data_IF_853065176106
#
_entry.id   IF_853065176106
#
_cell.length_a   1.000
_cell.length_b   1.000
_cell.length_c   1.000
_cell.angle_alpha   90.00
_cell.angle_beta   90.00
_cell.angle_gamma   90.00
#
_symmetry.space_group_name_H-M   'P 1'
#
loop_
_entity.id
_entity.type
_entity.pdbx_description
1 polymer ?
#
# COMPACT_ATOMS: atom_id res chain seq x y z
N UNK A 1 20.96 -37.48 -13.71
CA UNK A 1 21.22 -36.03 -13.42
C UNK A 1 20.36 -34.89 -13.90
N UNK A 2 19.33 -35.46 -14.93
CA UNK A 2 18.52 -34.22 -15.53
C UNK A 2 17.25 -34.31 -15.16
N UNK A 3 16.50 -35.32 -14.68
CA UNK A 3 14.96 -35.19 -13.82
C UNK A 3 14.56 -33.73 -13.39
N UNK A 4 14.88 -32.72 -12.52
CA UNK A 4 14.92 -31.91 -12.10
C UNK A 4 14.71 -30.86 -12.64
N UNK A 5 16.19 -30.68 -13.58
CA UNK A 5 16.95 -29.51 -13.73
C UNK A 5 15.82 -28.68 -15.13
N UNK A 6 15.14 -29.49 -16.08
CA UNK A 6 13.57 -28.94 -16.67
C UNK A 6 12.61 -27.95 -15.38
N UNK A 7 12.37 -29.09 -14.88
CA UNK A 7 11.65 -28.40 -13.66
C UNK A 7 11.81 -27.13 -13.15
N UNK A 8 12.96 -27.43 -12.30
CA UNK A 8 13.69 -26.36 -11.83
C UNK A 8 13.90 -24.70 -12.06
N UNK A 9 13.91 -24.90 -13.41
CA UNK A 9 14.68 -23.69 -14.59
C UNK A 9 13.24 -23.10 -15.15
N UNK A 10 11.84 -23.96 -15.20
CA UNK A 10 10.98 -24.11 -15.16
C UNK A 10 9.54 -23.32 -14.33
N UNK A 11 10.26 -23.44 -13.34
CA UNK A 11 10.08 -22.39 -11.82
C UNK A 11 10.65 -21.43 -11.47
N UNK A 12 11.82 -21.25 -11.96
CA UNK A 12 12.42 -20.01 -11.82
C UNK A 12 11.83 -19.07 -12.57
N UNK A 13 12.06 -19.74 -14.14
CA UNK A 13 11.33 -18.70 -14.89
C UNK A 13 10.10 -18.20 -15.41
N UNK A 14 9.03 -18.93 -14.41
CA UNK A 14 7.63 -18.63 -13.83
C UNK A 14 7.29 -17.86 -12.64
N UNK A 15 8.42 -17.81 -11.81
CA UNK A 15 8.67 -16.98 -10.41
C UNK A 15 9.37 -15.63 -10.61
N UNK A 16 10.38 -15.67 -11.53
CA UNK A 16 11.06 -14.64 -12.36
C UNK A 16 9.43 -13.70 -12.83
N UNK A 17 9.07 -14.32 -13.71
CA UNK A 17 7.68 -13.87 -15.02
C UNK A 17 6.73 -13.18 -13.93
N UNK A 18 6.40 -13.88 -12.53
CA UNK A 18 5.42 -13.39 -12.04
C UNK A 18 5.86 -11.95 -11.42
N UNK A 19 7.36 -12.17 -10.56
CA UNK A 19 7.74 -11.28 -10.52
C UNK A 19 8.04 -9.88 -11.14
N UNK A 20 7.81 -9.80 -12.47
CA UNK A 20 8.40 -8.91 -13.43
C UNK A 20 6.37 -8.36 -13.97
N UNK A 21 5.70 -9.09 -13.43
CA UNK A 21 4.32 -8.86 -13.60
C UNK A 21 3.68 -7.42 -12.29
N UNK A 22 4.71 -7.93 -11.33
CA UNK A 22 4.37 -7.25 -9.84
C UNK A 22 5.02 -6.40 -9.83
N UNK A 23 6.11 -5.78 -10.25
CA UNK A 23 6.66 -5.07 -10.51
C UNK A 23 6.41 -3.58 -11.17
N UNK A 24 5.24 -3.18 -10.67
CA UNK A 24 4.32 -2.06 -11.70
C UNK A 24 5.15 -0.64 -10.81
N UNK A 25 5.51 0.22 -11.70
CA UNK A 25 5.70 1.62 -11.52
C UNK A 25 4.69 2.38 -10.94
N UNK A 26 4.22 2.69 -9.76
CA UNK A 26 3.23 3.53 -9.67
C UNK A 26 4.06 4.62 -8.94
N UNK A 27 3.67 5.58 -9.17
CA UNK A 27 4.02 7.49 -8.52
C UNK A 27 3.92 7.40 -7.20
N UNK A 28 3.10 6.32 -6.51
CA UNK A 28 2.58 6.25 -5.35
C UNK A 28 3.92 5.15 -4.35
N UNK A 29 4.48 4.58 -4.95
CA UNK A 29 5.53 3.12 -5.03
C UNK A 29 6.71 3.82 -5.47
N UNK A 30 8.08 3.52 -4.94
CA UNK A 30 9.24 3.44 -4.86
C UNK A 30 8.88 1.49 -5.57
N UNK A 31 9.69 0.96 -6.49
CA UNK A 31 10.81 1.37 -6.69
C UNK A 31 10.45 2.38 -7.96
N UNK A 32 10.92 3.38 -8.12
CA UNK A 32 10.47 4.40 -9.64
C UNK A 32 11.36 4.52 -10.05
N UNK A 33 13.12 4.36 -9.24
CA UNK A 33 14.62 4.39 -9.83
C UNK A 33 14.95 2.94 -10.82
N UNK A 34 15.79 2.47 -11.81
CA UNK A 34 16.27 2.01 -12.71
C UNK A 34 17.04 0.74 -11.41
N UNK A 35 17.84 1.32 -10.73
CA UNK A 35 18.60 1.34 -9.88
C UNK A 35 17.44 -0.11 -8.75
N UNK A 36 16.52 0.08 -8.14
CA UNK A 36 15.81 -0.09 -7.16
C UNK A 36 14.63 -1.34 -8.26
N UNK A 37 14.57 -1.03 -9.61
CA UNK A 37 14.49 -2.15 -10.27
C UNK A 37 14.97 -3.58 -9.89
N UNK A 38 16.37 -3.23 -10.28
CA UNK A 38 17.29 -4.23 -10.51
C UNK A 38 17.05 -4.78 -9.07
N UNK A 39 17.05 -4.05 -8.06
CA UNK A 39 17.51 -5.09 -6.98
C UNK A 39 16.22 -6.06 -6.40
N UNK A 40 15.01 -5.49 -7.13
CA UNK A 40 14.12 -6.41 -7.25
C UNK A 40 13.24 -7.24 -7.94
N UNK A 41 14.14 -7.26 -9.23
CA UNK A 41 14.34 -8.40 -10.26
C UNK A 41 15.18 -9.40 -9.57
N UNK A 42 16.53 -9.29 -8.75
CA UNK A 42 17.55 -9.71 -8.57
C UNK A 42 16.96 -10.78 -7.06
N UNK A 43 16.09 -9.94 -6.23
CA UNK A 43 15.80 -10.48 -5.03
C UNK A 43 14.26 -11.64 -5.33
N UNK A 44 13.79 -11.05 -6.47
CA UNK A 44 13.04 -11.82 -7.10
C UNK A 44 13.14 -13.42 -7.99
N UNK A 45 14.07 -13.18 -8.74
CA UNK A 45 15.31 -14.21 -9.31
C UNK A 45 15.62 -15.49 -7.94
N UNK A 46 16.58 -14.36 -7.17
CA UNK A 46 16.62 -15.60 -5.84
C UNK A 46 15.11 -16.51 -5.18
N UNK A 47 14.15 -15.46 -4.85
CA UNK A 47 13.18 -16.11 -4.40
C UNK A 47 12.40 -17.60 -5.17
N UNK A 48 12.47 -17.44 -6.18
CA UNK A 48 12.20 -18.21 -7.34
C UNK A 48 13.17 -19.57 -7.39
N UNK A 49 14.33 -19.18 -7.31
CA UNK A 49 15.56 -19.93 -7.34
C UNK A 49 15.06 -20.94 -6.14
N UNK A 50 15.08 -20.45 -4.85
CA UNK A 50 14.94 -20.91 -3.69
C UNK A 50 13.13 -22.14 -3.37
N UNK A 51 11.93 -21.16 -4.18
CA UNK A 51 10.98 -21.72 -4.33
C UNK A 51 11.17 -23.29 -5.43
N UNK A 52 12.07 -23.02 -6.84
CA UNK A 52 11.84 -24.11 -7.13
C UNK A 52 12.74 -25.41 -6.84
N UNK A 53 14.04 -25.15 -5.99
CA UNK A 53 14.88 -26.03 -5.37
C UNK A 53 14.01 -27.03 -4.55
N UNK A 54 13.18 -26.17 -3.36
CA UNK A 54 12.35 -26.79 -2.44
C UNK A 54 11.89 -28.13 -3.17
N UNK A 55 10.81 -27.93 -3.99
CA UNK A 55 10.24 -29.14 -4.46
C UNK A 55 11.46 -30.45 -5.03
N UNK A 56 12.37 -30.67 -5.20
CA UNK A 56 13.21 -31.28 -5.60
C UNK A 56 13.47 -32.21 -4.23
N UNK A 57 14.15 -31.14 -3.44
CA UNK A 57 14.75 -31.71 -2.35
C UNK A 57 13.94 -32.21 -1.40
N UNK A 58 13.00 -32.06 -1.31
CA UNK A 58 11.73 -32.14 -0.42
C UNK A 58 11.32 -33.96 -0.89
N UNK A 59 11.68 -34.23 -2.34
CA UNK A 59 10.96 -35.71 -3.15
C UNK A 59 12.40 -36.39 -2.77
N UNK A 60 13.61 -35.95 -2.61
CA UNK A 60 14.90 -36.60 -2.21
C UNK A 60 14.92 -36.75 -0.95
N UNK A 61 14.20 -36.39 -0.13
CA UNK A 61 14.16 -36.49 1.57
C UNK A 61 15.28 -35.89 2.44
N UNK A 62 16.05 -34.92 1.67
CA UNK A 62 16.90 -33.84 1.76
C UNK A 62 16.07 -33.22 2.85
N UNK A 63 15.73 -32.99 3.98
CA UNK A 63 15.21 -32.44 5.15
C UNK A 63 15.67 -31.34 5.55
N UNK A 64 17.01 -31.71 5.06
CA UNK A 64 18.28 -30.20 5.59
C UNK A 64 17.29 -29.07 4.14
N UNK A 65 17.02 -29.28 3.61
CA UNK A 65 16.42 -28.01 2.14
C UNK A 65 15.44 -27.40 3.64
N UNK A 66 14.80 -27.63 4.30
CA UNK A 66 13.90 -26.77 5.38
C UNK A 66 14.79 -26.24 5.97
N UNK A 67 16.12 -25.74 5.58
CA UNK A 67 16.99 -24.49 6.05
C UNK A 67 17.05 -23.12 4.86
N UNK A 68 16.75 -24.07 3.71
CA UNK A 68 16.69 -22.91 2.72
C UNK A 68 15.43 -22.21 2.73
N UNK A 69 14.09 -22.92 3.18
CA UNK A 69 12.88 -21.66 3.77
C UNK A 69 13.32 -20.65 4.89
N UNK A 70 14.28 -21.43 5.40
CA UNK A 70 14.56 -20.14 6.87
C UNK A 70 15.17 -19.38 6.59
N UNK A 71 16.16 -19.29 5.96
CA UNK A 71 17.34 -18.35 5.14
C UNK A 71 16.21 -17.67 3.86
N UNK A 72 15.40 -18.23 3.30
CA UNK A 72 14.46 -17.16 2.28
C UNK A 72 13.58 -16.41 3.06
N UNK A 73 12.84 -16.74 4.13
CA UNK A 73 12.13 -16.30 5.35
C UNK A 73 12.84 -15.03 6.14
N UNK A 74 13.96 -15.19 6.37
CA UNK A 74 15.19 -14.21 6.66
C UNK A 74 15.79 -13.16 5.75
N UNK A 75 15.47 -13.32 4.32
CA UNK A 75 15.76 -12.44 3.40
C UNK A 75 14.26 -12.01 3.12
N UNK A 76 13.29 -12.04 3.16
CA UNK A 76 12.06 -11.31 3.16
C UNK A 76 12.06 -10.26 3.85
N UNK A 77 12.24 -10.95 5.36
CA UNK A 77 12.31 -9.49 6.44
C UNK A 77 13.61 -8.80 6.04
N UNK A 78 14.45 -8.99 5.95
CA UNK A 78 15.75 -8.06 5.15
C UNK A 78 15.20 -6.69 4.29
N UNK A 79 14.39 -7.26 3.01
CA UNK A 79 13.98 -6.74 2.58
C UNK A 79 12.77 -5.73 2.68
N UNK A 80 11.97 -6.24 3.52
CA UNK A 80 11.07 -5.37 4.22
C UNK A 80 11.69 -4.18 5.20
N UNK A 81 12.39 -4.66 5.99
CA UNK A 81 13.69 -3.56 6.81
C UNK A 81 14.15 -2.43 6.28
N UNK A 82 15.17 -3.28 4.93
CA UNK A 82 15.44 -1.72 3.72
C UNK A 82 14.83 -1.32 3.21
N UNK A 83 13.26 -1.26 2.75
CA UNK A 83 12.40 -0.72 2.18
C UNK A 83 11.63 0.23 3.64
N UNK A 84 11.44 -0.09 4.43
CA UNK A 84 10.97 0.76 5.39
C UNK A 84 11.56 2.10 6.13
N UNK A 85 13.45 1.34 5.98
CA UNK A 85 14.49 2.46 6.38
C UNK A 85 14.89 3.30 5.43
N UNK A 86 14.77 2.90 3.93
CA UNK A 86 15.06 3.94 2.84
C UNK A 86 13.79 4.92 2.81
N UNK A 87 12.44 4.35 2.91
CA UNK A 87 11.59 5.35 2.75
C UNK A 87 11.59 6.25 4.10
N UNK A 88 11.61 5.82 5.10
CA UNK A 88 11.38 6.73 6.45
C UNK A 88 12.78 7.55 5.80
N UNK A 89 13.48 7.42 5.55
CA UNK A 89 14.88 8.66 5.65
C UNK A 89 14.33 9.46 4.33
N UNK A 90 13.73 8.86 3.43
CA UNK A 90 13.22 9.87 1.93
C UNK A 90 12.48 10.71 2.88
N UNK A 91 11.38 10.35 3.72
CA UNK A 91 10.64 10.99 4.19
C UNK A 91 10.68 11.97 4.78
N UNK A 92 11.69 12.37 5.50
CA UNK A 92 12.43 13.09 6.05
C UNK A 92 12.66 14.89 5.46
N UNK A 93 12.57 14.59 3.77
CA UNK A 93 12.71 15.48 3.08
C UNK A 93 11.47 15.92 2.79
N UNK A 94 10.45 15.26 2.71
CA UNK A 94 9.26 15.58 1.87
C UNK A 94 8.35 16.39 2.91
N UNK A 95 7.59 17.67 1.57
CA UNK A 95 7.21 18.46 2.52
C UNK A 95 5.66 18.09 3.23
N UNK A 96 5.29 17.05 3.08
CA UNK A 96 4.34 16.06 3.77
C UNK A 96 4.72 14.72 3.18
N UNK A 97 4.59 14.14 4.59
CA UNK A 97 5.19 13.61 5.16
C UNK A 97 4.33 11.94 4.45
N UNK A 98 4.42 10.48 3.90
CA UNK A 98 3.71 9.61 3.74
C UNK A 98 3.25 9.12 5.19
N UNK A 99 4.18 9.47 6.80
CA UNK A 99 4.40 8.41 8.00
C UNK A 99 4.45 7.35 8.53
N UNK A 100 4.93 7.04 8.63
CA UNK A 100 5.43 5.55 9.60
C UNK A 100 4.68 4.54 8.88
N UNK A 101 2.75 4.28 8.91
CA UNK A 101 1.95 3.27 8.95
C UNK A 101 1.92 3.30 7.79
N UNK A 102 2.05 4.28 6.99
CA UNK A 102 1.61 4.18 5.35
C UNK A 102 3.04 3.80 4.88
N UNK A 103 4.25 3.95 5.06
CA UNK A 103 5.44 3.19 4.95
C UNK A 103 5.70 1.64 5.27
N UNK A 104 5.40 1.28 6.76
CA UNK A 104 4.61 0.06 6.67
C UNK A 104 4.21 -0.75 6.03
N UNK A 105 2.72 -0.22 5.79
CA UNK A 105 2.06 -1.17 4.51
C UNK A 105 2.70 -1.13 3.18
N UNK A 106 3.19 -0.50 2.52
CA UNK A 106 4.10 -0.17 1.59
C UNK A 106 5.54 -1.50 1.55
N UNK A 107 6.13 -1.49 2.72
CA UNK A 107 6.94 -2.75 2.65
C UNK A 107 6.60 -3.92 3.35
N UNK A 108 5.57 -4.38 3.62
CA UNK A 108 4.97 -5.17 3.83
C UNK A 108 4.50 -5.51 2.31
N UNK A 109 4.21 -5.15 1.51
CA UNK A 109 3.69 -5.24 0.49
C UNK A 109 5.31 -5.62 -0.72
N UNK A 110 6.16 -5.25 -0.25
CA UNK A 110 7.33 -5.38 -0.93
C UNK A 110 7.46 -7.07 0.06
N UNK A 111 7.71 -7.37 0.65
CA UNK A 111 7.52 -8.40 1.32
C UNK A 111 6.78 -9.83 0.29
N UNK A 112 5.74 -9.41 0.82
CA UNK A 112 4.64 -9.94 0.40
C UNK A 112 4.77 -10.70 -1.05
N UNK A 113 4.98 -9.89 -1.90
CA UNK A 113 5.73 -9.80 -3.22
C UNK A 113 6.55 -11.73 -3.59
N UNK A 114 7.64 -11.36 -2.80
CA UNK A 114 8.70 -12.06 -2.93
C UNK A 114 7.69 -13.67 -2.42
N UNK A 115 7.15 -13.46 -1.08
CA UNK A 115 6.39 -14.87 -1.14
C UNK A 115 5.72 -15.26 -2.14
N UNK A 116 4.65 -14.70 -2.92
CA UNK A 116 3.76 -15.09 -4.31
C UNK A 116 4.96 -15.50 -4.83
N UNK A 117 6.26 -14.85 -5.37
CA UNK A 117 7.37 -15.29 -6.44
C UNK A 117 7.88 -17.18 -5.75
N UNK A 118 8.17 -17.24 -4.68
CA UNK A 118 8.29 -18.30 -4.09
C UNK A 118 7.33 -19.42 -4.70
N UNK A 119 6.10 -18.70 -3.70
CA UNK A 119 4.49 -20.28 -4.38
C UNK A 119 4.90 -20.26 -5.83
N UNK A 120 4.74 -19.51 -6.74
CA UNK A 120 4.55 -19.44 -8.10
C UNK A 120 5.87 -20.47 -8.40
N UNK A 121 7.25 -20.22 -8.10
CA UNK A 121 7.79 -20.83 -8.44
C UNK A 121 8.02 -22.75 -8.08
N UNK A 122 7.38 -22.79 -6.40
CA UNK A 122 7.39 -23.99 -6.13
C UNK A 122 6.38 -24.80 -6.89
N UNK A 123 5.26 -24.02 -6.74
CA UNK A 123 3.81 -25.06 -7.30
C UNK A 123 4.08 -25.40 -8.84
N UNK A 124 4.49 -24.11 -9.87
CA UNK A 124 4.97 -24.69 -11.19
C UNK A 124 5.72 -25.46 -11.29
N UNK A 125 6.97 -25.91 -10.28
CA UNK A 125 8.02 -27.01 -10.57
C UNK A 125 7.45 -27.91 -10.04
N UNK A 126 6.66 -28.09 -8.48
CA UNK A 126 5.64 -29.30 -8.34
C UNK A 126 4.54 -29.79 -9.32
N UNK A 127 4.47 -29.08 -9.79
CA UNK A 127 3.17 -29.64 -11.01
C UNK A 127 3.54 -29.96 -12.08
N UNK A 128 5.08 -29.70 -12.42
CA UNK A 128 5.67 -29.87 -13.75
C UNK A 128 6.41 -31.40 -13.25
N UNK A 129 6.85 -31.49 -11.90
CA UNK A 129 7.31 -32.78 -11.67
C UNK A 129 6.31 -34.13 -11.66
N UNK A 130 5.47 -33.56 -10.92
CA UNK A 130 4.46 -34.40 -10.43
C UNK A 130 3.44 -35.13 -11.87
N UNK A 131 3.50 -34.34 -12.88
CA UNK A 131 2.61 -34.59 -13.96
C UNK A 131 3.72 -34.34 -15.58
N UNK A 132 3.33 -32.95 -15.58
CA UNK A 132 4.17 -32.58 -17.25
C UNK A 132 3.78 -30.90 -17.15
N UNK A 133 4.93 -30.73 -18.28
CA UNK A 133 5.14 -28.92 -18.38
C UNK A 133 3.54 -28.54 -18.86
N UNK A 134 2.60 -29.29 -19.20
CA UNK A 134 1.45 -28.27 -19.71
C UNK A 134 0.62 -27.69 -18.58
N UNK A 135 0.72 -29.00 -17.80
CA UNK A 135 0.00 -28.29 -15.95
C UNK A 135 0.55 -27.70 -15.35
N UNK A 136 2.17 -27.78 -15.49
CA UNK A 136 3.10 -26.60 -15.20
C UNK A 136 2.04 -25.28 -15.58
N UNK A 137 2.45 -25.07 -16.72
CA UNK A 137 1.86 -23.65 -17.58
C UNK A 137 0.64 -23.60 -16.81
N UNK A 138 -0.28 -24.40 -16.77
CA UNK A 138 -1.88 -24.12 -16.34
C UNK A 138 -1.82 -23.61 -14.64
N UNK A 139 -0.80 -24.41 -14.15
CA UNK A 139 -0.71 -23.55 -12.85
C UNK A 139 0.40 -22.25 -12.69
N UNK A 140 1.13 -22.05 -13.78
CA UNK A 140 1.67 -20.64 -13.57
C UNK A 140 0.57 -19.69 -13.96
N UNK A 141 -0.09 -20.21 -15.30
CA UNK A 141 -1.22 -18.94 -15.51
C UNK A 141 -2.06 -18.67 -14.04
N UNK A 142 -2.51 -20.10 -13.36
CA UNK A 142 -3.45 -19.80 -12.24
C UNK A 142 -2.89 -18.60 -11.10
N UNK A 143 -1.54 -19.29 -10.30
CA UNK A 143 -0.37 -18.60 -9.82
C UNK A 143 -0.21 -16.87 -10.27
N UNK A 144 0.21 -16.94 -11.16
CA UNK A 144 -0.21 -15.55 -12.06
C UNK A 144 -1.16 -14.66 -11.88
N UNK A 145 -2.57 -15.29 -12.16
CA UNK A 145 -3.71 -14.22 -11.81
C UNK A 145 -3.92 -14.38 -10.05
N UNK A 146 -3.73 -15.41 -9.36
CA UNK A 146 -3.78 -15.50 -7.91
C UNK A 146 -2.86 -14.02 -7.79
N UNK A 147 -1.49 -14.34 -7.92
CA UNK A 147 -0.62 -12.95 -7.48
C UNK A 147 -1.61 -11.56 -7.70
N UNK A 148 -1.99 -11.37 -8.87
CA UNK A 148 -2.39 -10.14 -9.16
C UNK A 148 -4.04 -9.90 -8.62
N UNK A 149 -4.57 -10.69 -7.97
CA UNK A 149 -5.69 -10.53 -7.12
C UNK A 149 -5.11 -10.37 -5.64
N UNK A 150 -4.14 -11.23 -5.20
CA UNK A 150 -3.57 -10.98 -3.57
C UNK A 150 -3.20 -9.32 -3.70
N UNK A 151 -2.31 -9.04 -4.51
CA UNK A 151 -1.67 -7.73 -4.75
C UNK A 151 -3.41 -6.41 -4.94
N UNK A 152 -4.05 -7.08 -5.05
CA UNK A 152 -5.05 -6.00 -4.78
C UNK A 152 -5.68 -5.22 -3.91
N UNK A 153 -5.12 -4.78 -3.05
CA UNK A 153 -5.11 -4.33 -2.02
C UNK A 153 -6.70 -3.18 -1.67
N UNK A 154 -7.21 -2.78 -0.72
CA UNK A 154 -8.27 -2.03 0.07
C UNK A 154 -7.90 -0.42 -1.18
N UNK A 155 -9.42 0.01 -1.84
CA UNK A 155 -8.93 1.65 -1.58
C UNK A 155 -10.01 2.55 -1.03
N UNK A 156 -9.37 3.33 -0.95
CA UNK A 156 -10.63 4.63 -0.05
C UNK A 156 -11.88 4.47 -1.04
N UNK A 157 -12.13 4.54 -1.72
CA UNK A 157 -13.39 4.85 -2.96
C UNK A 157 -14.33 3.48 -2.25
N UNK A 158 -13.85 2.11 -1.82
CA UNK A 158 -14.50 1.39 -1.71
C UNK A 158 -15.01 1.35 -0.43
N UNK A 159 -14.66 2.16 0.76
CA UNK A 159 -15.31 2.18 2.11
C UNK A 159 -15.63 3.83 2.42
N UNK A 160 -15.12 4.81 1.71
CA UNK A 160 -16.08 5.92 1.94
C UNK A 160 -16.36 7.02 0.70
N UNK A 161 -17.17 7.63 1.04
CA UNK A 161 -17.68 8.28 -0.23
C UNK A 161 -17.05 10.04 -0.20
N UNK A 162 -16.74 10.40 -1.33
CA UNK A 162 -16.00 11.73 -1.07
C UNK A 162 -16.39 12.71 -2.12
N UNK A 163 -16.54 13.78 -0.97
CA UNK A 163 -16.95 15.12 -1.67
C UNK A 163 -16.28 16.41 -1.86
N UNK A 164 -16.31 17.28 -2.47
CA UNK A 164 -15.83 18.25 -2.56
C UNK A 164 -16.56 19.17 -2.00
N UNK A 165 -15.62 20.15 -0.94
CA UNK A 165 -16.21 21.46 -0.14
C UNK A 165 -15.71 22.60 -0.30
N UNK A 166 -16.10 23.47 -0.44
CA UNK A 166 -14.64 24.68 -0.98
C UNK A 166 -14.75 24.97 0.94
N UNK A 167 -13.30 25.50 0.78
CA UNK A 167 -12.72 25.61 2.50
C UNK A 167 -13.60 27.13 2.50
N UNK A 168 -13.59 27.79 4.11
CA UNK A 168 -13.89 28.62 4.08
C UNK A 168 -13.49 29.07 5.62
N UNK A 169 -13.46 30.44 5.99
CA UNK A 169 -13.24 30.64 7.18
C UNK A 169 -14.65 31.21 8.09
N UNK A 170 -14.60 31.18 9.47
CA UNK A 170 -14.97 31.81 10.13
C UNK A 170 -14.37 32.54 11.95
N UNK A 171 -13.74 33.86 11.38
CA UNK A 171 -12.82 34.73 11.57
C UNK A 171 -11.78 34.30 11.26
N UNK A 172 -10.71 33.11 12.51
CA UNK A 172 -9.34 33.06 12.45
C UNK A 172 -9.57 31.95 11.87
N UNK A 173 -10.77 30.55 12.23
CA UNK A 173 -10.90 28.97 11.97
C UNK A 173 -11.04 28.87 10.57
N UNK A 174 -9.84 27.90 9.82
CA UNK A 174 -10.66 27.40 8.83
C UNK A 174 -11.30 26.47 8.83
N UNK A 175 -12.21 26.18 7.85
CA UNK A 175 -12.93 25.14 8.00
C UNK A 175 -13.33 24.69 6.83
N UNK A 176 -13.35 23.00 6.64
CA UNK A 176 -14.18 22.36 5.24
C UNK A 176 -15.32 21.93 5.58
N UNK A 177 -16.88 22.40 5.30
CA UNK A 177 -17.99 21.54 5.83
C UNK A 177 -17.72 22.49 7.66
N UNK A 178 -18.35 21.36 8.33
CA UNK A 178 -18.39 22.07 9.72
C UNK A 178 -17.26 21.71 10.28
N UNK A 179 -16.45 20.87 9.44
CA UNK A 179 -15.16 20.36 10.42
C UNK A 179 -13.79 21.45 10.85
N UNK A 180 -13.72 21.92 11.70
CA UNK A 180 -12.81 22.73 12.22
C UNK A 180 -11.23 21.99 11.49
N UNK A 181 -10.16 22.76 10.82
CA UNK A 181 -9.06 22.15 10.24
C UNK A 181 -7.98 23.09 11.04
N UNK A 182 -7.83 24.43 11.06
CA UNK A 182 -6.50 24.93 11.79
C UNK A 182 -7.17 26.43 12.19
N UNK A 183 -6.32 27.11 13.29
CA UNK A 183 -6.26 28.69 13.22
C UNK A 183 -5.32 29.07 11.99
N UNK A 184 -5.94 30.12 11.41
CA UNK A 184 -4.83 31.20 11.00
C UNK A 184 -5.36 32.91 10.74
N UNK A 185 -4.64 33.28 11.93
CA UNK A 185 -5.47 34.92 11.96
C UNK A 185 -5.04 36.00 11.25
N UNK A 186 -4.08 35.82 10.01
CA UNK A 186 -3.64 36.82 9.28
C UNK A 186 -4.59 36.62 7.90
N UNK A 187 -5.24 37.84 7.57
CA UNK A 187 -5.93 38.03 6.68
C UNK A 187 -5.53 37.48 5.45
N UNK A 188 -3.84 38.07 5.20
CA UNK A 188 -3.43 37.88 3.98
C UNK A 188 -3.29 36.41 3.98
N UNK A 189 -2.67 35.59 4.53
CA UNK A 189 -2.86 33.67 4.48
C UNK A 189 -4.09 33.20 4.23
N UNK A 190 -5.56 33.98 5.00
CA UNK A 190 -6.52 33.18 5.04
C UNK A 190 -7.01 33.98 3.18
N UNK A 191 -6.61 34.42 2.65
CA UNK A 191 -6.42 35.34 0.87
C UNK A 191 -5.95 33.85 0.40
N UNK A 192 -4.53 33.89 0.95
CA UNK A 192 -3.80 32.39 -0.12
C UNK A 192 -4.82 31.28 0.10
N UNK A 193 -4.98 30.68 1.07
CA UNK A 193 -5.27 29.40 1.32
C UNK A 193 -6.61 29.35 0.85
N UNK A 194 -7.90 30.12 0.81
CA UNK A 194 -9.06 30.52 -0.03
C UNK A 194 -8.58 30.52 -1.93
N UNK A 195 -6.96 31.30 -1.57
CA UNK A 195 -6.82 31.27 -3.49
C UNK A 195 -6.57 29.46 -3.60
N UNK A 196 -5.45 29.46 -2.80
CA UNK A 196 -4.74 28.14 -3.09
C UNK A 196 -5.16 26.92 -3.29
N UNK A 197 -6.53 26.91 -1.55
CA UNK A 197 -7.02 25.37 -1.27
C UNK A 197 -7.99 24.78 -1.23
N UNK A 198 -8.38 23.48 -1.11
CA UNK A 198 -9.09 22.51 -1.26
C UNK A 198 -9.45 21.85 -0.44
N UNK A 199 -10.55 21.89 -0.19
CA UNK A 199 -11.37 21.36 1.08
C UNK A 199 -12.71 19.85 -0.03
N UNK A 200 -12.32 18.63 1.12
CA UNK A 200 -12.99 17.63 0.83
C UNK A 200 -13.65 16.36 2.34
N UNK A 201 -14.94 16.28 1.78
CA UNK A 201 -15.33 15.15 3.10
C UNK A 201 -15.63 13.96 2.67
N UNK A 202 -15.03 13.17 3.83
CA UNK A 202 -14.73 11.79 3.86
C UNK A 202 -15.58 11.38 4.68
N UNK A 203 -16.84 10.73 3.89
CA UNK A 203 -17.87 10.14 4.72
C UNK A 203 -18.13 8.89 4.37
N UNK A 204 -17.85 8.16 6.21
CA UNK A 204 -18.08 6.83 6.08
C UNK A 204 -18.72 5.61 5.58
N UNK A 205 -18.89 5.03 4.97
CA UNK A 205 -19.88 4.06 4.31
C UNK A 205 -20.21 3.07 5.64
N UNK A 206 -20.10 2.85 6.25
CA UNK A 206 -19.97 2.03 7.49
C UNK A 206 -18.96 1.91 8.91
N UNK A 207 -19.97 1.75 9.76
CA UNK A 207 -19.02 2.31 11.34
C UNK A 207 -17.44 1.52 11.28
N UNK A 208 -16.71 0.33 10.28
CA UNK A 208 -16.08 0.04 10.04
C UNK A 208 -15.04 1.35 9.15
N UNK A 209 -15.67 1.37 8.72
CA UNK A 209 -14.86 2.47 7.47
C UNK A 209 -14.69 3.61 8.22
N UNK A 210 -15.28 4.24 9.09
CA UNK A 210 -15.51 5.51 9.92
C UNK A 210 -13.82 5.32 11.22
N UNK A 211 -14.04 3.93 11.61
CA UNK A 211 -12.80 3.47 12.54
C UNK A 211 -11.11 3.69 11.28
N UNK A 212 -11.73 3.00 10.33
CA UNK A 212 -10.48 3.72 9.26
C UNK A 212 -9.88 4.62 9.29
N UNK A 213 -10.97 5.48 8.54
CA UNK A 213 -10.53 6.74 8.49
C UNK A 213 -10.24 7.69 9.48
N UNK A 214 -10.47 7.37 11.20
CA UNK A 214 -10.24 7.78 12.13
C UNK A 214 -8.64 7.81 12.76
N UNK A 215 -7.94 6.45 12.03
CA UNK A 215 -6.53 6.27 12.18
C UNK A 215 -5.53 7.74 11.15
N UNK A 216 -4.63 8.21 12.34
CA UNK A 216 -3.96 9.23 11.53
C UNK A 216 -2.97 8.87 10.62
N UNK A 217 -2.38 7.69 10.55
CA UNK A 217 -1.58 7.16 9.48
C UNK A 217 -2.47 7.23 8.44
N UNK A 218 -3.73 6.71 8.48
CA UNK A 218 -4.31 6.31 6.84
C UNK A 218 -4.88 7.76 6.40
N UNK A 219 -4.88 9.02 7.17
CA UNK A 219 -5.20 10.35 7.24
C UNK A 219 -3.82 11.26 6.53
N UNK A 220 -2.70 10.51 7.31
CA UNK A 220 -2.01 10.97 6.61
C UNK A 220 -1.27 10.69 4.99
N UNK A 221 -1.70 9.08 5.10
CA UNK A 221 -1.67 8.65 3.26
C UNK A 221 -2.17 9.15 2.53
N UNK A 222 -3.48 10.19 2.98
CA UNK A 222 -4.18 10.36 1.59
C UNK A 222 -3.57 12.25 1.75
N UNK A 223 -3.10 13.09 2.96
CA UNK A 223 -2.23 13.59 2.26
C UNK A 223 -1.26 14.17 1.61
N UNK A 224 -0.26 12.44 1.70
CA UNK A 224 0.50 12.40 0.94
C UNK A 224 0.46 12.28 -0.11
N UNK A 225 -0.71 10.86 -0.83
CA UNK A 225 -0.90 11.23 -1.54
C UNK A 225 -1.57 11.87 -2.76
N UNK A 226 -1.93 12.69 -2.34
CA UNK A 226 -2.60 13.87 -3.12
C UNK A 226 -1.51 14.80 -3.32
N UNK A 227 -0.74 15.16 -2.05
CA UNK A 227 0.30 16.07 -2.61
C UNK A 227 1.70 15.53 -3.51
N UNK A 228 1.86 14.47 -3.68
CA UNK A 228 2.78 13.68 -4.57
C UNK A 228 1.95 13.94 -6.29
N UNK A 229 0.67 13.83 -6.41
CA UNK A 229 0.03 13.67 -7.06
C UNK A 229 0.14 15.46 -8.12
N UNK A 230 -0.13 16.34 -6.99
CA UNK A 230 -1.10 17.35 -7.44
C UNK A 230 0.13 18.72 -6.86
N UNK A 231 0.59 18.63 -6.34
CA UNK A 231 1.93 19.16 -5.73
C UNK A 231 1.62 19.90 -4.67
N UNK A 232 2.43 20.61 -3.73
CA UNK A 232 2.44 21.48 -2.87
C UNK A 232 2.24 22.84 -2.98
N UNK A 233 1.42 23.81 -2.70
CA UNK A 233 1.53 25.33 -2.53
C UNK A 233 2.37 25.38 -0.98
N UNK A 234 3.12 25.15 -0.64
CA UNK A 234 4.12 24.98 0.74
C UNK A 234 5.55 25.33 0.23
N UNK A 235 5.95 26.12 1.51
CA UNK A 235 7.33 25.66 2.01
C UNK A 235 7.99 25.42 3.48
N UNK A 236 9.09 25.12 3.65
CA UNK A 236 9.27 24.63 5.01
C UNK A 236 9.98 25.55 6.26
N UNK A 237 9.16 26.95 6.07
CA UNK A 237 8.59 28.20 6.74
C UNK A 237 7.41 28.42 6.71
N UNK A 238 6.08 28.03 6.05
CA UNK A 238 5.33 28.59 5.84
C UNK A 238 4.44 27.75 7.29
N UNK A 239 3.93 27.61 8.38
CA UNK A 239 3.06 27.03 8.81
C UNK A 239 1.53 27.31 9.22
N UNK A 240 1.37 28.50 8.09
CA UNK A 240 -0.06 28.69 7.95
C UNK A 240 -0.16 27.79 6.85
N UNK A 241 0.43 27.35 5.68
CA UNK A 241 -0.03 26.59 4.63
C UNK A 241 0.63 25.00 4.77
N UNK A 242 -0.59 24.31 5.79
CA UNK A 242 -0.23 23.21 5.82
C UNK A 242 -1.40 22.42 5.63
N UNK A 243 -1.27 21.53 4.61
CA UNK A 243 -2.80 20.15 4.50
C UNK A 243 -2.36 19.61 5.63
N UNK A 244 -4.11 19.48 5.89
CA UNK A 244 -4.45 18.65 7.43
C UNK A 244 -5.66 17.85 7.12
N UNK A 245 -5.85 16.68 8.00
CA UNK A 245 -6.87 16.10 7.89
C UNK A 245 -7.38 15.71 9.39
N UNK A 246 -9.04 16.23 9.51
CA UNK A 246 -9.51 16.74 11.21
C UNK A 246 -10.74 15.30 10.67
N UNK A 247 -10.90 15.11 11.89
CA UNK A 247 -12.06 13.99 11.75
C UNK A 247 -13.36 14.97 12.72
N UNK A 248 -14.47 14.77 12.74
CA UNK A 248 -16.01 15.20 13.29
C UNK A 248 -15.69 13.94 14.32
N UNK A 249 -16.59 14.92 15.69
CA UNK A 249 -16.63 14.35 16.40
C UNK A 249 -18.07 13.48 16.79
N UNK A 250 -18.89 14.02 16.05
CA UNK A 250 -20.57 13.98 16.29
C UNK A 250 -20.59 12.53 15.52
N UNK A 251 -20.46 12.65 13.90
CA UNK A 251 -20.13 11.71 13.04
C UNK A 251 -19.12 10.49 12.65
N UNK A 252 -18.03 11.17 12.90
CA UNK A 252 -16.79 10.70 12.64
C UNK A 252 -16.54 10.82 10.58
N UNK A 253 -16.91 12.15 10.44
CA UNK A 253 -16.41 12.06 8.61
C UNK A 253 -14.86 13.05 8.87
N UNK A 254 -14.09 12.61 8.19
CA UNK A 254 -12.93 13.41 8.04
C UNK A 254 -13.05 14.46 6.96
N UNK A 255 -12.44 16.02 7.30
CA UNK A 255 -12.69 17.37 7.13
C UNK A 255 -10.93 16.92 6.42
N UNK A 256 -10.62 17.03 4.66
CA UNK A 256 -9.11 16.87 4.39
C UNK A 256 -8.95 18.27 3.51
N UNK A 257 -8.28 19.14 4.42
CA UNK A 257 -7.96 20.24 3.91
C UNK A 257 -6.39 19.94 2.53
N UNK A 258 -6.30 20.67 1.51
CA UNK A 258 -5.01 20.59 1.02
C UNK A 258 -4.65 21.74 0.16
N UNK A 259 -3.65 21.87 -0.38
CA UNK A 259 -3.01 22.99 -1.17
C UNK A 259 -2.36 22.97 -2.30
N UNK A 260 -2.47 21.98 -3.68
CA UNK A 260 -2.39 21.61 -4.65
C UNK A 260 -1.40 22.70 -5.35
N UNK A 261 -1.15 22.16 -6.29
CA UNK A 261 -0.11 23.37 -7.03
C UNK A 261 -1.10 23.27 -8.63
N UNK A 262 -1.69 21.88 -8.90
CA UNK A 262 -2.60 21.49 -9.69
C UNK A 262 -3.95 21.57 -9.21
N UNK A 263 -4.89 22.57 -9.40
CA UNK A 263 -6.52 22.69 -9.28
C UNK A 263 -7.42 22.09 -9.90
N UNK A 264 -7.07 20.44 -9.83
CA UNK A 264 -8.33 19.70 -10.48
C UNK A 264 -9.05 18.80 -9.20
N UNK A 265 -10.30 19.45 -9.41
CA UNK A 265 -11.31 18.82 -7.93
C UNK A 265 -11.52 17.19 -8.64
N UNK A 266 -11.82 17.05 -10.02
CA UNK A 266 -11.41 15.11 -10.14
C UNK A 266 -10.81 14.34 -9.93
N UNK A 267 -10.00 15.07 -10.71
CA UNK A 267 -8.10 14.18 -9.95
C UNK A 267 -8.18 14.58 -8.54
N UNK A 268 -8.09 14.90 -8.25
CA UNK A 268 -7.99 14.81 -6.60
C UNK A 268 -8.74 14.01 -5.58
N UNK A 269 -10.40 14.15 -6.19
CA UNK A 269 -11.54 12.76 -5.51
C UNK A 269 -10.45 11.32 -6.15
N UNK A 270 -10.35 10.99 -7.31
CA UNK A 270 -9.80 9.93 -7.69
C UNK A 270 -8.44 9.91 -6.91
N UNK A 271 -7.58 10.33 -6.71
CA UNK A 271 -6.16 10.17 -6.04
C UNK A 271 -6.75 9.66 -4.38
N UNK A 272 -7.52 10.67 -4.37
CA UNK A 272 -7.94 10.38 -2.26
C UNK A 272 -9.09 8.92 -2.58
N UNK A 273 -9.45 8.53 -3.47
CA UNK A 273 -10.02 7.71 -3.31
C UNK A 273 -9.77 6.37 -4.03
N UNK A 274 -8.68 6.21 -4.47
CA UNK A 274 -7.53 5.35 -5.14
C UNK A 274 -5.94 5.20 -3.65
N UNK A 275 -6.55 6.13 -2.72
CA UNK A 275 -5.36 6.00 -1.70
C UNK A 275 -6.16 4.34 -1.25
N UNK A 276 -4.58 3.69 -0.76
CA UNK A 276 -5.12 2.52 -0.53
C UNK A 276 -5.50 2.43 0.96
N UNK A 277 -6.24 1.42 1.61
CA UNK A 277 -6.42 1.46 2.85
C UNK A 277 -5.54 0.58 3.70
N UNK A 278 -5.15 1.34 4.61
CA UNK A 278 -3.91 0.94 5.27
C UNK A 278 -4.13 -0.29 6.12
N UNK A 279 -3.43 -1.77 5.82
CA UNK A 279 -3.94 -3.04 7.28
C UNK A 279 -3.72 -2.71 8.09
N UNK A 280 -2.65 -1.60 8.71
CA UNK A 280 -2.93 -1.16 10.14
C UNK A 280 -3.56 -0.39 10.78
N UNK A 281 -4.18 0.30 9.79
CA UNK A 281 -5.46 0.99 10.03
C UNK A 281 -6.54 0.56 10.09
N UNK A 282 -6.90 -0.95 9.23
CA UNK A 282 -8.19 -1.39 9.31
C UNK A 282 -8.68 -1.71 11.04
N UNK A 283 -9.31 -1.50 11.29
CA UNK A 283 -10.49 -1.70 12.51
C UNK A 283 -11.39 -2.44 12.03
N UNK A 284 -12.07 -3.59 12.81
CA UNK A 284 -13.14 -4.36 12.38
C UNK A 284 -14.08 -4.48 13.77
N UNK A 285 -14.77 -3.35 14.51
CA UNK A 285 -15.12 -3.66 15.64
C UNK A 285 -16.28 -4.31 15.78
N UNK A 286 -17.08 -4.54 14.52
CA UNK A 286 -18.20 -5.02 14.11
C UNK A 286 -18.38 -6.47 14.34
N UNK A 287 -17.21 -7.16 14.08
CA UNK A 287 -16.57 -8.49 14.31
C UNK A 287 -17.16 -8.95 15.30
N UNK A 288 -16.14 -8.05 16.45
CA UNK A 288 -16.48 -8.20 18.44
C UNK A 288 -18.22 -8.67 18.68
N UNK A 289 -19.19 -7.59 18.27
CA UNK A 289 -20.68 -7.87 18.50
C UNK A 289 -20.91 -9.22 18.38
N UNK A 290 -20.33 -9.98 16.95
CA UNK A 290 -21.04 -11.37 16.56
C UNK A 290 -20.29 -12.30 17.26
N UNK A 291 -19.79 -12.47 17.83
CA UNK A 291 -18.93 -13.28 18.86
C UNK A 291 -19.77 -13.12 20.44
N UNK A 292 -20.43 -11.76 20.75
CA UNK A 292 -21.09 -11.32 21.84
C UNK A 292 -22.37 -12.26 21.72
N UNK A 293 -22.85 -12.28 20.76
CA UNK A 293 -24.35 -12.70 20.36
C UNK A 293 -24.85 -14.34 20.24
N UNK A 294 -23.82 -15.06 20.85
CA UNK A 294 -23.72 -16.28 20.69
C UNK A 294 -23.66 -17.08 22.11
N UNK A 295 -24.84 -17.54 22.52
CA UNK A 295 -25.04 -18.28 23.88
C UNK A 295 -25.39 -17.18 24.74
N UNK A 296 -26.65 -17.00 25.00
CA UNK A 296 -27.36 -17.11 26.55
C UNK A 296 -28.60 -18.05 25.62
N UNK A 297 -29.28 -19.45 26.22
CA UNK A 297 -29.60 -20.21 26.61
C UNK A 297 -31.69 -19.67 26.16
#
# INVERSE_FOLDING_TARGET
>A
MSDYVYPILFGIVCGVISRMLMLRTDYRQYPTYLHGKIIHIALGFIASALGAIAVPALIQEEYTAITFLTVAASQFREVRNMERNTLAQLDQYELVSRGNTYIEGIAIAFESRNYLVIFTSMLTTLAYVLFHIIVGIIVAIGCMFLSKLLMGGGKLKDIVDIEYVEPHFKKEGLYVDNIYIMNIGLPQRQEEVLKYGMGFILKPKNFNSRSTIANLGQRQAILHDIHTALGVYRDSGTPALVPLAKRDLDDGRVGVFVLPQEKNIEKAIDIIGNTPTLENAIRMPTKRKKHEGGNIS
#
